data_IF_615408707050
#
_entry.id   IF_615408707050
#
_cell.length_a   1.000
_cell.length_b   1.000
_cell.length_c   1.000
_cell.angle_alpha   90.00
_cell.angle_beta   90.00
_cell.angle_gamma   90.00
#
_symmetry.space_group_name_H-M   'P 1'
#
loop_
_entity.id
_entity.type
_entity.pdbx_description
1 polymer ?
#
# COMPACT_ATOMS: atom_id res chain seq x y z
N UNK A 1 -27.72 -5.37 8.58
CA UNK A 1 -26.38 -6.22 8.11
C UNK A 1 -26.39 -7.10 9.23
N UNK A 2 -25.38 -8.18 9.04
CA UNK A 2 -25.16 -9.29 9.80
C UNK A 2 -23.68 -8.46 10.72
N UNK A 3 -23.03 -8.83 11.54
CA UNK A 3 -22.03 -8.76 11.97
C UNK A 3 -21.04 -8.78 11.01
N UNK A 4 -20.75 -10.16 9.98
CA UNK A 4 -19.70 -10.03 9.47
C UNK A 4 -19.93 -8.93 8.40
N UNK A 5 -21.08 -8.47 7.71
CA UNK A 5 -21.50 -8.15 6.55
C UNK A 5 -20.75 -5.99 7.40
N UNK A 6 -20.76 -5.94 8.28
CA UNK A 6 -20.88 -4.70 9.20
C UNK A 6 -19.32 -4.74 9.17
N UNK A 7 -18.53 -5.77 10.00
CA UNK A 7 -16.75 -5.59 9.90
C UNK A 7 -16.08 -5.69 8.18
N UNK A 8 -16.95 -6.14 7.10
CA UNK A 8 -16.21 -6.17 6.07
C UNK A 8 -17.01 -4.97 5.10
N UNK A 9 -17.36 -4.24 5.36
CA UNK A 9 -17.81 -2.77 5.43
C UNK A 9 -16.97 -1.85 5.74
N UNK A 10 -17.20 -2.13 6.92
CA UNK A 10 -15.69 -1.18 7.94
C UNK A 10 -14.35 -1.49 7.30
N UNK A 11 -13.82 -2.52 6.70
CA UNK A 11 -12.80 -2.56 6.19
C UNK A 11 -12.74 -2.33 4.98
N UNK A 12 -13.24 -2.25 4.00
CA UNK A 12 -13.93 -1.44 2.59
C UNK A 12 -14.12 0.06 2.90
N UNK A 13 -14.61 0.75 3.87
CA UNK A 13 -14.12 2.15 3.86
C UNK A 13 -12.82 2.68 3.96
N UNK A 14 -12.41 1.85 5.19
CA UNK A 14 -10.88 1.87 5.34
C UNK A 14 -10.10 1.92 4.33
N UNK A 15 -9.48 0.78 3.61
CA UNK A 15 -8.90 0.88 2.49
C UNK A 15 -9.88 1.85 1.16
N UNK A 16 -11.07 2.28 1.09
CA UNK A 16 -11.18 3.13 0.35
C UNK A 16 -10.84 4.53 0.63
N UNK A 17 -10.55 4.92 1.28
CA UNK A 17 -9.96 6.46 2.38
C UNK A 17 -8.34 6.09 1.39
N UNK A 18 -7.46 5.26 1.80
CA UNK A 18 -6.34 5.16 1.03
C UNK A 18 -6.29 5.27 -0.12
N UNK A 19 -6.93 4.04 -0.82
CA UNK A 19 -7.35 3.81 -2.15
C UNK A 19 -7.19 5.23 -2.86
N UNK A 20 -8.24 5.61 -2.57
CA UNK A 20 -8.69 7.15 -3.46
C UNK A 20 -7.68 8.43 -3.20
N UNK A 21 -6.50 8.79 -2.68
CA UNK A 21 -5.80 9.59 -2.94
C UNK A 21 -4.17 8.74 -2.76
N UNK A 22 -3.85 7.78 -2.62
CA UNK A 22 -2.79 7.58 -2.60
C UNK A 22 -2.08 7.34 -4.05
N UNK A 23 -2.67 6.61 -5.29
CA UNK A 23 -2.33 6.31 -5.91
C UNK A 23 -1.71 7.53 -7.17
N UNK A 24 -2.53 8.81 -6.88
CA UNK A 24 -2.60 9.99 -7.52
C UNK A 24 -1.49 10.97 -6.94
N UNK A 25 -1.18 11.17 -5.30
CA UNK A 25 -0.35 11.98 -4.99
C UNK A 25 0.65 12.01 -5.91
N UNK A 26 1.97 10.86 -5.90
CA UNK A 26 2.97 11.08 -6.40
C UNK A 26 3.40 12.27 -7.83
N UNK A 27 1.95 12.10 -8.68
CA UNK A 27 1.84 13.25 -9.87
C UNK A 27 1.37 14.36 -9.48
N UNK A 28 0.64 14.52 -8.27
CA UNK A 28 -0.43 15.66 -7.52
C UNK A 28 1.08 16.55 -7.28
N UNK A 29 1.62 16.21 -6.20
CA UNK A 29 2.47 17.09 -5.41
C UNK A 29 3.64 17.66 -6.68
N UNK A 30 4.07 17.46 -7.67
CA UNK A 30 4.68 17.76 -8.11
C UNK A 30 4.07 18.81 -9.43
N UNK A 31 2.67 18.58 -9.78
CA UNK A 31 1.64 19.60 -9.85
C UNK A 31 1.32 21.04 -9.51
N UNK A 32 1.54 20.68 -8.61
CA UNK A 32 1.24 22.20 -7.17
C UNK A 32 2.65 22.75 -7.38
N UNK A 33 3.89 22.23 -7.68
CA UNK A 33 5.38 22.78 -7.67
C UNK A 33 5.94 22.89 -6.46
N UNK A 34 5.91 21.35 -5.98
CA UNK A 34 6.41 21.20 -4.73
C UNK A 34 7.74 20.38 -5.49
N UNK A 35 8.81 21.48 -4.72
CA UNK A 35 10.06 20.46 -4.54
C UNK A 35 10.19 18.76 -4.26
N UNK A 36 11.52 18.55 -4.69
CA UNK A 36 11.50 16.88 -4.45
C UNK A 36 11.64 16.58 -2.98
N UNK A 37 12.11 17.78 -1.82
CA UNK A 37 12.08 17.96 -0.65
C UNK A 37 11.19 17.97 0.28
N UNK A 38 10.13 19.11 -0.43
CA UNK A 38 8.85 19.21 0.04
C UNK A 38 7.86 18.06 -0.02
N UNK A 39 7.92 17.31 -1.59
CA UNK A 39 7.01 15.59 -1.77
C UNK A 39 7.99 14.87 -0.57
N UNK A 40 9.02 14.67 -0.50
CA UNK A 40 9.52 13.72 0.36
C UNK A 40 8.92 14.03 1.62
N UNK A 41 8.64 15.11 2.33
CA UNK A 41 8.27 15.26 3.86
C UNK A 41 6.74 15.27 3.82
N UNK A 42 5.87 15.50 2.86
CA UNK A 42 4.60 14.93 2.50
C UNK A 42 4.20 13.62 2.14
N UNK A 43 5.38 12.88 1.65
CA UNK A 43 4.63 11.59 1.33
C UNK A 43 5.01 10.36 2.81
N UNK A 44 6.60 11.38 3.11
CA UNK A 44 7.10 10.25 4.25
C UNK A 44 5.50 10.57 5.60
N UNK A 45 5.14 11.63 5.94
CA UNK A 45 3.90 11.73 6.92
C UNK A 45 3.25 10.19 7.10
N UNK A 46 3.09 9.35 5.89
CA UNK A 46 2.77 8.13 6.47
C UNK A 46 3.54 6.91 6.62
N UNK A 47 4.73 6.70 6.43
CA UNK A 47 5.54 6.20 7.20
C UNK A 47 6.25 6.17 8.53
N UNK A 48 5.57 8.23 8.69
CA UNK A 48 6.47 8.20 10.05
C UNK A 48 5.22 8.12 10.98
N UNK A 49 3.94 8.18 10.50
CA UNK A 49 2.67 7.65 11.60
C UNK A 49 2.92 6.69 11.34
N UNK A 50 3.22 5.42 10.67
CA UNK A 50 3.25 3.84 11.00
C UNK A 50 4.52 3.83 12.01
N UNK A 51 5.75 4.12 11.98
CA UNK A 51 6.26 4.19 13.06
C UNK A 51 6.08 5.04 14.40
N UNK A 52 5.45 6.07 14.69
CA UNK A 52 5.22 6.49 15.51
C UNK A 52 4.32 5.32 16.03
N UNK A 53 2.80 5.31 15.22
CA UNK A 53 1.88 4.29 15.65
C UNK A 53 2.32 3.07 16.08
N UNK A 54 3.15 2.53 16.00
CA UNK A 54 4.02 1.21 16.90
C UNK A 54 4.56 1.34 18.10
N UNK A 55 4.92 2.47 18.08
CA UNK A 55 5.56 2.52 19.50
C UNK A 55 4.94 3.24 20.56
N UNK A 56 3.72 4.17 20.06
CA UNK A 56 2.63 4.83 21.05
C UNK A 56 1.06 4.68 20.76
N UNK A 57 0.83 4.32 19.65
CA UNK A 57 -0.84 4.77 19.36
C UNK A 57 -1.36 3.46 19.90
N UNK A 58 -0.84 1.81 19.47
CA UNK A 58 -1.54 0.92 19.64
C UNK A 58 -1.58 0.65 20.86
N UNK A 59 -0.70 0.90 22.09
CA UNK A 59 -0.61 1.22 22.88
C UNK A 59 -1.30 1.82 24.21
N UNK A 60 -1.24 3.17 23.75
CA UNK A 60 -2.46 4.04 24.31
C UNK A 60 -3.73 3.90 23.78
N UNK A 61 -4.41 3.60 22.69
CA UNK A 61 -5.67 3.40 22.06
C UNK A 61 -6.40 2.25 22.95
N UNK A 62 -5.74 1.14 22.77
CA UNK A 62 -6.20 -0.15 23.06
C UNK A 62 -6.59 -0.10 24.69
N UNK A 63 -5.49 0.62 25.59
CA UNK A 63 -6.29 0.69 26.59
C UNK A 63 -6.88 1.66 27.51
N UNK A 64 -6.77 2.79 26.72
CA UNK A 64 -7.78 3.87 27.21
C UNK A 64 -9.23 4.38 26.18
N UNK A 65 -9.42 3.67 25.55
CA UNK A 65 -10.65 3.38 24.18
C UNK A 65 -11.00 2.54 24.26
N UNK A 66 -12.21 2.89 24.09
CA UNK A 66 -13.20 1.46 23.39
C UNK A 66 -12.54 1.81 21.71
N UNK A 67 -12.47 0.85 20.88
CA UNK A 67 -11.73 0.49 19.59
C UNK A 67 -12.68 1.33 18.81
N UNK A 68 -14.03 1.27 18.50
CA UNK A 68 -15.30 2.05 17.59
C UNK A 68 -14.84 3.17 18.52
N UNK A 69 -15.08 3.62 19.32
CA UNK A 69 -14.99 5.16 19.38
C UNK A 69 -13.73 5.75 19.30
N UNK A 70 -12.14 5.02 19.30
CA UNK A 70 -11.32 5.82 18.56
C UNK A 70 -11.55 5.98 17.13
N UNK A 71 -11.93 4.78 16.46
CA UNK A 71 -11.81 4.81 14.90
C UNK A 71 -12.94 5.98 14.75
N UNK A 72 -13.83 6.01 15.40
CA UNK A 72 -14.70 7.56 15.26
C UNK A 72 -14.09 8.29 14.78
N UNK A 73 -13.37 9.17 16.12
CA UNK A 73 -12.26 10.32 16.38
C UNK A 73 -11.13 10.25 15.82
N UNK A 74 -10.65 9.59 15.00
CA UNK A 74 -9.53 9.02 14.21
C UNK A 74 -9.83 9.56 13.03
N UNK A 75 -11.27 9.31 12.47
CA UNK A 75 -11.75 8.81 11.45
C UNK A 75 -12.50 10.71 10.76
N UNK A 76 -13.13 11.42 12.25
CA UNK A 76 -13.58 12.45 11.95
C UNK A 76 -12.59 13.66 12.16
N UNK A 77 -11.66 13.49 12.48
CA UNK A 77 -10.09 14.47 12.55
C UNK A 77 -9.27 14.37 11.46
N UNK A 78 -8.99 12.93 11.19
CA UNK A 78 -8.65 12.81 10.01
C UNK A 78 -9.32 12.70 9.05
N UNK A 79 -9.75 12.42 8.67
CA UNK A 79 -11.10 12.84 7.37
C UNK A 79 -11.32 14.25 7.40
N UNK A 80 -11.29 15.35 8.10
CA UNK A 80 -11.17 16.68 8.29
C UNK A 80 -9.65 17.35 7.18
N UNK A 81 -8.59 16.49 8.05
CA UNK A 81 -7.49 17.05 7.38
C UNK A 81 -7.11 16.07 6.29
N UNK A 82 -7.65 15.30 5.98
CA UNK A 82 -7.01 14.60 4.36
C UNK A 82 -8.40 15.64 3.75
N UNK A 83 -9.72 15.23 4.07
CA UNK A 83 -10.09 16.66 3.06
C UNK A 83 -9.84 18.28 2.66
N UNK A 84 -9.27 18.55 4.04
CA UNK A 84 -8.60 19.74 3.40
C UNK A 84 -7.43 20.24 3.26
N UNK A 85 -6.37 18.45 2.52
CA UNK A 85 -5.42 18.89 1.52
C UNK A 85 -6.08 18.99 0.13
N UNK A 86 -7.40 18.74 0.01
CA UNK A 86 -8.07 18.87 -1.77
C UNK A 86 -7.98 20.74 -1.83
N UNK A 87 -8.00 21.44 -0.49
CA UNK A 87 -8.57 23.16 -0.94
C UNK A 87 -7.23 23.65 -0.31
N UNK A 88 -5.78 23.28 -0.72
CA UNK A 88 -5.04 23.58 -0.09
C UNK A 88 -3.70 23.40 -1.35
N UNK A 89 -2.98 24.30 -1.87
CA UNK A 89 -1.83 24.42 -2.91
C UNK A 89 -0.25 24.72 -2.32
N UNK A 90 -0.15 25.02 -0.93
CA UNK A 90 0.45 25.74 -0.29
C UNK A 90 1.37 24.33 0.50
N UNK A 91 2.57 24.30 0.92
CA UNK A 91 3.78 23.55 1.86
C UNK A 91 2.98 23.34 2.86
N UNK A 92 3.77 24.57 3.61
CA UNK A 92 3.22 24.00 4.71
C UNK A 92 1.81 23.77 5.59
N UNK A 93 0.28 24.08 4.88
CA UNK A 93 -0.74 23.61 5.12
C UNK A 93 -0.94 22.62 4.83
N UNK A 94 -0.41 21.98 3.52
CA UNK A 94 -0.81 20.73 2.81
C UNK A 94 -0.10 19.11 4.09
N UNK A 95 1.51 19.69 3.94
CA UNK A 95 2.14 18.89 5.38
C UNK A 95 1.47 18.79 6.43
N UNK A 96 0.92 19.71 7.07
CA UNK A 96 1.04 19.80 8.03
C UNK A 96 -0.33 18.94 8.40
N UNK A 97 -1.24 19.03 7.23
CA UNK A 97 -3.13 18.14 6.91
C UNK A 97 -2.88 16.95 6.74
N UNK A 98 -1.75 16.75 5.99
CA UNK A 98 -1.03 15.24 5.55
C UNK A 98 -0.64 14.06 7.02
N UNK A 99 0.26 14.84 7.47
CA UNK A 99 0.70 14.64 8.49
C UNK A 99 -0.33 14.54 9.70
N UNK A 100 -1.27 15.31 9.96
CA UNK A 100 -2.34 14.96 10.96
C UNK A 100 -3.28 13.59 10.60
N UNK A 101 -3.74 13.67 9.02
CA UNK A 101 -4.13 12.40 8.84
C UNK A 101 -3.36 11.28 8.70
N UNK A 102 -2.60 11.31 8.34
CA UNK A 102 -1.52 10.07 8.83
C UNK A 102 -1.46 9.49 10.38
N UNK A 103 -1.02 10.53 10.90
CA UNK A 103 -1.33 9.56 12.46
C UNK A 103 -2.32 9.45 13.08
N UNK A 104 -3.64 9.54 12.33
CA UNK A 104 -5.05 9.57 12.93
C UNK A 104 -5.47 8.42 11.91
N UNK A 105 -5.22 8.07 10.81
CA UNK A 105 -5.65 7.31 9.88
C UNK A 105 -4.82 5.58 10.08
N UNK A 106 -3.06 5.62 10.11
CA UNK A 106 -2.19 4.93 9.91
C UNK A 106 -2.35 3.94 11.58
N UNK A 107 -2.57 4.23 12.64
CA UNK A 107 -3.37 3.27 13.60
C UNK A 107 -4.48 2.71 13.31
N UNK A 108 -5.64 2.91 12.79
CA UNK A 108 -6.92 2.65 12.42
C UNK A 108 -6.89 1.48 11.49
N UNK A 109 -5.71 1.23 11.00
CA UNK A 109 -6.01 0.14 9.81
C UNK A 109 -5.44 -1.21 11.04
N UNK A 110 -5.21 -0.94 12.06
CA UNK A 110 -4.34 -2.19 13.42
C UNK A 110 -5.91 -2.51 14.23
N UNK A 111 -6.55 -1.13 14.34
CA UNK A 111 -7.73 -1.09 15.32
C UNK A 111 -9.06 -1.81 14.52
N UNK A 112 -9.18 -1.71 13.33
CA UNK A 112 -10.06 -2.10 12.35
C UNK A 112 -9.73 -3.75 12.28
N UNK A 113 -8.64 -4.06 12.32
CA UNK A 113 -8.26 -5.72 12.57
C UNK A 113 -8.69 -5.99 13.93
N UNK A 114 -8.43 -5.47 15.15
CA UNK A 114 -8.69 -5.49 15.92
C UNK A 114 -9.82 -5.87 17.04
N UNK A 115 -10.61 -5.05 15.79
CA UNK A 115 -12.21 -5.06 15.79
C UNK A 115 -12.52 -6.22 15.18
N UNK A 116 -12.60 -7.12 14.43
CA UNK A 116 -12.51 -8.14 13.23
C UNK A 116 -12.56 -9.20 13.93
N UNK A 117 -11.04 -9.29 14.62
CA UNK A 117 -10.90 -10.76 15.46
C UNK A 117 -11.60 -10.86 16.72
N UNK A 118 -11.66 -9.54 17.40
CA UNK A 118 -12.70 -9.73 19.02
C UNK A 118 -14.45 -9.84 18.83
N UNK A 119 -14.38 -9.99 17.26
CA UNK A 119 -16.16 -10.19 17.15
C UNK A 119 -16.56 -11.55 15.93
N UNK A 120 -15.50 -12.46 15.82
CA UNK A 120 -15.56 -13.35 15.13
C UNK A 120 -15.20 -15.02 15.99
N UNK A 121 -15.71 -15.71 15.23
CA UNK A 121 -15.80 -17.37 16.03
C UNK A 121 -15.12 -17.85 15.30
N UNK A 122 -14.53 -17.50 14.50
CA UNK A 122 -13.31 -18.52 13.42
C UNK A 122 -12.84 -17.63 12.54
N UNK A 123 -11.70 -16.94 13.33
CA UNK A 123 -10.42 -15.79 12.56
C UNK A 123 -10.34 -17.06 11.61
N UNK A 124 -9.69 -17.90 10.99
CA UNK A 124 -9.36 -18.79 9.50
C UNK A 124 -10.33 -18.51 8.74
N UNK A 125 -11.40 -19.14 9.41
CA UNK A 125 -13.11 -19.01 8.09
C UNK A 125 -13.48 -17.32 7.74
N UNK A 126 -13.66 -16.38 8.50
CA UNK A 126 -13.92 -15.28 8.79
C UNK A 126 -13.28 -13.91 8.23
N UNK A 127 -12.32 -14.10 8.76
CA UNK A 127 -11.27 -12.73 8.92
C UNK A 127 -11.25 -12.58 7.37
N UNK A 128 -10.72 -13.47 6.32
CA UNK A 128 -10.65 -13.42 5.47
C UNK A 128 -11.38 -12.75 4.06
N UNK A 129 -12.68 -13.56 4.67
CA UNK A 129 -13.78 -12.84 4.24
C UNK A 129 -13.88 -11.32 4.08
N UNK A 130 -13.80 -10.71 5.44
CA UNK A 130 -13.56 -9.41 5.97
C UNK A 130 -12.77 -8.34 5.39
N UNK A 131 -11.46 -9.22 5.53
CA UNK A 131 -10.03 -8.20 5.06
C UNK A 131 -10.06 -8.41 3.00
N UNK A 132 -11.23 -9.32 2.63
CA UNK A 132 -11.43 -8.87 1.36
C UNK A 132 -12.08 -7.91 0.94
N UNK A 133 -13.20 -7.25 2.02
CA UNK A 133 -13.97 -6.19 1.85
C UNK A 133 -12.85 -4.85 1.66
N UNK A 134 -11.23 -4.54 2.57
CA UNK A 134 -10.42 -3.75 2.07
C UNK A 134 -9.82 -3.87 0.90
N UNK A 135 -9.88 -4.60 0.47
CA UNK A 135 -8.94 -5.00 -1.30
C UNK A 135 -10.30 -4.32 -2.36
N UNK A 136 -11.29 -4.80 -1.77
CA UNK A 136 -12.64 -4.23 -2.52
C UNK A 136 -12.45 -2.99 -2.77
N UNK A 137 -12.87 -1.94 -1.39
CA UNK A 137 -12.33 -1.04 -0.98
C UNK A 137 -11.56 0.04 -1.99
N UNK A 138 -10.18 -0.43 -2.07
CA UNK A 138 -9.04 -0.47 -2.48
C UNK A 138 -9.07 -0.06 -3.90
N UNK A 139 -9.89 -0.44 -4.49
CA UNK A 139 -9.86 -1.22 -6.18
C UNK A 139 -11.74 -0.13 -6.60
N UNK A 140 -12.47 -0.40 -5.50
CA UNK A 140 -13.53 0.41 -6.11
C UNK A 140 -13.54 2.31 -6.08
N UNK A 141 -12.13 2.51 -4.97
CA UNK A 141 -11.85 3.84 -4.84
C UNK A 141 -11.17 4.82 -6.11
N UNK A 142 -10.57 3.67 -7.48
CA UNK A 142 -10.59 3.76 -8.64
C UNK A 142 -11.53 4.28 -9.37
N UNK A 143 -12.69 3.99 -9.41
CA UNK A 143 -14.16 4.02 -10.08
C UNK A 143 -14.62 5.28 -10.55
N UNK A 144 -14.58 6.17 -9.29
CA UNK A 144 -14.62 7.38 -9.18
C UNK A 144 -14.17 8.22 -10.43
N UNK A 145 -12.79 8.49 -10.04
CA UNK A 145 -11.76 8.91 -10.55
C UNK A 145 -11.50 8.44 -12.54
N UNK A 146 -12.25 7.12 -12.80
CA UNK A 146 -12.01 6.73 -14.23
C UNK A 146 -12.88 7.69 -14.91
N UNK A 147 -14.33 8.41 -13.86
CA UNK A 147 -14.98 9.54 -14.90
C UNK A 147 -14.89 11.27 -14.50
N UNK A 148 -14.24 11.42 -13.38
CA UNK A 148 -13.96 12.26 -12.69
C UNK A 148 -12.68 12.95 -13.47
N UNK A 149 -11.80 12.47 -13.92
CA UNK A 149 -10.83 12.84 -14.61
C UNK A 149 -10.88 12.79 -15.89
N UNK A 150 -11.99 12.65 -16.68
CA UNK A 150 -12.70 12.85 -17.95
C UNK A 150 -12.96 14.34 -18.80
N UNK A 151 -12.01 14.74 -20.06
CA UNK A 151 -12.22 15.58 -20.63
C UNK A 151 -13.72 15.30 -21.31
N UNK A 152 -14.84 15.66 -20.58
CA UNK A 152 -16.38 15.48 -20.85
C UNK A 152 -16.64 16.60 -22.08
N UNK A 153 -15.71 17.72 -22.36
CA UNK A 153 -16.16 18.52 -24.01
C UNK A 153 -15.49 18.21 -24.68
N UNK A 154 -14.05 17.30 -24.45
CA UNK A 154 -14.05 16.54 -26.30
C UNK A 154 -14.64 15.31 -26.08
N UNK A 155 -14.89 14.47 -25.31
CA UNK A 155 -15.95 13.43 -25.29
C UNK A 155 -17.26 13.90 -26.16
N UNK A 156 -18.03 15.22 -25.79
CA UNK A 156 -18.49 15.59 -26.15
C UNK A 156 -18.78 16.33 -27.72
N UNK A 157 -17.61 16.43 -27.90
CA UNK A 157 -17.42 17.07 -29.02
C UNK A 157 -16.81 16.09 -30.22
N UNK A 158 -16.52 14.72 -29.92
CA UNK A 158 -16.57 13.62 -30.69
C UNK A 158 -17.56 13.24 -31.03
N UNK A 159 -17.73 13.01 -32.71
CA UNK A 159 -18.89 12.09 -32.96
C UNK A 159 -18.83 10.85 -33.20
N UNK A 160 -19.50 10.08 -32.22
CA UNK A 160 -19.31 9.22 -31.76
C UNK A 160 -20.81 8.22 -32.04
N UNK A 161 -20.78 7.03 -32.85
CA UNK A 161 -21.77 6.28 -33.39
C UNK A 161 -21.64 5.21 -32.26
N UNK A 162 -22.60 5.04 -31.43
CA UNK A 162 -22.55 3.79 -31.13
C UNK A 162 -22.10 3.65 -29.66
N UNK A 163 -22.74 2.70 -28.65
CA UNK A 163 -21.93 2.79 -26.77
C UNK A 163 -20.91 2.72 -27.15
N UNK A 164 -19.69 1.32 -28.38
CA UNK A 164 -18.43 1.07 -27.88
C UNK A 164 -17.71 2.08 -28.25
N UNK A 165 -18.10 2.77 -29.30
CA UNK A 165 -16.95 4.12 -30.08
C UNK A 165 -17.11 5.02 -29.02
N UNK A 166 -18.28 5.31 -28.13
CA UNK A 166 -18.67 6.68 -27.20
C UNK A 166 -17.53 6.28 -25.89
N UNK A 167 -17.72 4.97 -25.43
CA UNK A 167 -17.03 4.10 -24.63
C UNK A 167 -15.34 4.20 -24.16
N UNK A 168 -14.87 4.01 -26.20
CA UNK A 168 -13.56 4.12 -26.18
C UNK A 168 -13.07 5.68 -26.16
N UNK A 169 -14.03 6.23 -26.56
CA UNK A 169 -13.58 8.32 -26.67
C UNK A 169 -13.62 8.23 -25.05
N UNK A 170 -14.24 8.27 -24.21
CA UNK A 170 -14.52 8.40 -22.98
C UNK A 170 -13.26 7.76 -22.47
N UNK A 171 -12.42 6.60 -22.80
CA UNK A 171 -11.84 6.04 -22.37
C UNK A 171 -10.27 6.50 -22.60
N UNK A 172 -9.83 7.10 -23.69
CA UNK A 172 -8.61 8.11 -23.96
C UNK A 172 -8.99 9.50 -24.27
N UNK A 173 -10.18 9.77 -23.67
CA UNK A 173 -9.97 11.35 -23.46
C UNK A 173 -9.68 11.68 -21.42
N UNK A 174 -8.81 11.70 -21.28
CA UNK A 174 -8.04 11.77 -19.89
C UNK A 174 -7.75 13.15 -19.89
N UNK A 175 -7.84 14.20 -18.94
CA UNK A 175 -7.95 15.70 -18.45
C UNK A 175 -5.79 15.60 -18.21
N UNK A 176 -5.63 16.55 -18.88
CA UNK A 176 -3.82 17.04 -18.72
C UNK A 176 -4.07 18.28 -18.31
N UNK A 177 -2.80 18.72 -17.53
CA UNK A 177 -1.99 19.76 -17.12
C UNK A 177 -3.13 20.42 -16.07
N UNK A 178 -3.75 21.62 -15.90
CA UNK A 178 -3.98 22.26 -14.37
C UNK A 178 -5.85 21.68 -14.56
N UNK A 179 -6.50 21.27 -15.71
CA UNK A 179 -7.57 20.39 -15.43
C UNK A 179 -7.27 19.05 -14.97
N UNK A 180 -6.55 18.59 -15.16
CA UNK A 180 -6.08 17.21 -14.27
C UNK A 180 -5.42 17.66 -12.66
N UNK A 181 -4.71 18.68 -12.43
CA UNK A 181 -4.47 19.21 -11.61
C UNK A 181 -5.84 19.38 -10.34
N UNK A 182 -6.41 20.11 -11.11
CA UNK A 182 -7.75 20.61 -10.31
C UNK A 182 -9.01 19.30 -9.96
N UNK A 183 -8.65 18.49 -11.02
CA UNK A 183 -10.05 17.41 -10.85
C UNK A 183 -9.29 16.34 -9.73
N UNK A 184 -8.20 16.34 -9.54
CA UNK A 184 -7.23 14.92 -8.64
C UNK A 184 -7.33 15.32 -7.39
N UNK A 185 -7.71 17.25 -7.04
CA UNK A 185 -8.16 17.17 -5.85
C UNK A 185 -9.65 16.47 -5.01
N UNK A 186 -10.56 15.74 -5.62
CA UNK A 186 -11.46 14.81 -5.60
C UNK A 186 -11.40 14.01 -4.80
N UNK A 187 -9.53 13.33 -4.88
CA UNK A 187 -9.24 12.28 -4.73
C UNK A 187 -9.32 12.53 -2.81
N UNK A 188 -9.11 13.67 -2.56
CA UNK A 188 -8.69 13.82 -1.51
C UNK A 188 -10.17 14.43 -0.32
N UNK A 189 -11.07 15.09 -1.26
CA UNK A 189 -12.65 15.33 -1.09
C UNK A 189 -13.35 13.68 -0.61
N UNK A 190 -13.19 12.91 -1.33
CA UNK A 190 -13.83 11.75 -1.63
C UNK A 190 -13.17 10.48 -0.22
N UNK A 191 -11.46 10.90 -0.16
CA UNK A 191 -10.90 10.14 0.80
C UNK A 191 -12.04 10.77 2.16
N UNK A 192 -11.82 12.11 2.59
CA UNK A 192 -12.69 12.70 3.91
C UNK A 192 -14.04 12.42 3.87
N UNK A 193 -15.05 12.74 2.66
CA UNK A 193 -15.75 12.35 2.42
C UNK A 193 -16.40 10.50 3.43
N UNK A 194 -15.30 9.46 2.48
CA UNK A 194 -15.71 8.25 3.38
C UNK A 194 -14.84 8.09 4.71
N UNK A 195 -13.81 8.82 5.27
CA UNK A 195 -13.81 8.96 6.09
C UNK A 195 -14.60 9.34 7.34
N UNK A 196 -15.79 10.03 6.87
CA UNK A 196 -16.90 11.04 7.79
C UNK A 196 -17.98 10.06 7.86
N UNK A 197 -18.33 8.84 7.20
CA UNK A 197 -18.93 7.92 6.56
C UNK A 197 -18.52 7.10 7.88
N UNK A 198 -16.99 6.56 7.48
CA UNK A 198 -16.63 5.61 8.09
C UNK A 198 -16.53 6.26 9.46
N UNK A 199 -16.27 7.01 10.08
CA UNK A 199 -16.27 7.73 11.60
C UNK A 199 -18.05 7.45 12.25
N UNK A 200 -19.16 7.80 11.25
CA UNK A 200 -20.52 7.92 11.70
C UNK A 200 -20.71 6.02 11.73
N UNK A 201 -20.68 5.28 10.51
CA UNK A 201 -20.67 4.21 10.68
C UNK A 201 -19.91 2.95 12.38
N UNK A 202 -19.22 3.88 13.04
CA UNK A 202 -18.32 3.16 13.50
C UNK A 202 -18.97 3.28 15.06
N UNK A 203 -19.98 3.98 14.85
CA UNK A 203 -21.22 3.86 15.97
C UNK A 203 -22.08 2.92 15.95
N UNK A 204 -22.52 2.15 14.58
CA UNK A 204 -23.05 0.54 14.80
C UNK A 204 -22.22 -0.54 14.63
N UNK A 205 -20.85 -0.08 14.99
CA UNK A 205 -19.65 -1.49 15.36
C UNK A 205 -20.13 -2.28 16.58
N UNK A 206 -20.08 -3.44 16.56
CA UNK A 206 -19.61 -4.09 18.01
C UNK A 206 -19.24 -3.41 19.06
N UNK A 207 -19.49 -3.40 20.26
CA UNK A 207 -18.44 -2.84 21.45
C UNK A 207 -17.56 -3.54 21.65
N UNK A 208 -16.03 -2.81 21.69
CA UNK A 208 -15.08 -3.56 21.50
C UNK A 208 -14.09 -2.91 23.14
N UNK A 209 -14.63 -3.16 23.65
CA UNK A 209 -13.71 -2.71 25.23
C UNK A 209 -12.52 -2.64 25.53
N UNK A 210 -11.43 -1.46 25.60
CA UNK A 210 -10.20 -1.30 26.48
C UNK A 210 -9.76 -2.91 27.07
N UNK A 211 -8.48 -2.87 26.50
CA UNK A 211 -7.82 -4.65 26.79
C UNK A 211 -7.44 -3.79 28.11
N UNK A 212 -7.68 -3.96 29.45
CA UNK A 212 -6.44 -3.82 30.44
C UNK A 212 -6.12 -4.80 31.05
N UNK A 213 -4.48 -4.92 30.10
CA UNK A 213 -4.04 -5.90 30.41
C UNK A 213 -2.61 -5.44 32.06
N UNK A 214 -2.48 -6.51 32.63
CA UNK A 214 -2.14 -6.09 33.91
C UNK A 214 -0.75 -5.38 33.81
N UNK A 215 -0.60 -4.56 34.70
CA UNK A 215 0.69 -3.83 34.67
C UNK A 215 1.23 -4.83 35.45
N UNK A 216 2.31 -5.21 34.39
CA UNK A 216 3.46 -6.48 34.58
C UNK A 216 4.18 -7.33 33.83
N UNK A 217 4.08 -7.10 32.54
CA UNK A 217 4.70 -7.91 31.26
C UNK A 217 5.74 -6.71 30.91
N UNK A 218 6.92 -6.33 31.00
CA UNK A 218 8.05 -5.93 30.46
C UNK A 218 7.77 -6.12 29.03
N UNK A 219 6.48 -5.56 28.65
CA UNK A 219 6.66 -5.53 26.98
C UNK A 219 7.61 -4.29 25.55
N UNK A 220 8.68 -3.45 27.20
CA UNK A 220 9.28 -2.33 26.48
C UNK A 220 10.49 -3.37 26.16
N UNK A 221 10.72 -4.31 26.31
CA UNK A 221 11.65 -5.32 26.29
C UNK A 221 11.28 -6.13 25.16
N UNK A 222 10.15 -6.73 24.80
CA UNK A 222 9.72 -7.83 23.76
C UNK A 222 10.42 -7.36 22.62
N UNK A 223 10.38 -6.13 22.22
CA UNK A 223 11.13 -5.70 20.90
C UNK A 223 12.81 -6.19 20.72
N UNK A 224 13.37 -5.45 21.83
CA UNK A 224 14.59 -5.80 22.06
C UNK A 224 15.10 -7.24 21.95
N UNK A 225 14.38 -8.16 22.49
CA UNK A 225 14.72 -10.04 22.39
C UNK A 225 14.14 -10.62 21.03
N UNK A 226 13.04 -9.92 20.68
CA UNK A 226 12.80 -10.07 18.71
C UNK A 226 14.26 -9.64 18.35
N UNK A 227 15.19 -8.63 18.46
CA UNK A 227 16.00 -8.09 17.78
C UNK A 227 17.14 -8.99 18.09
N UNK A 228 17.60 -9.60 19.31
CA UNK A 228 18.27 -10.46 19.63
C UNK A 228 18.16 -11.63 18.65
N UNK A 229 17.26 -12.29 17.71
CA UNK A 229 16.68 -12.66 17.20
C UNK A 229 17.84 -12.48 15.33
N UNK A 230 17.82 -11.45 14.99
CA UNK A 230 18.51 -10.78 14.80
C UNK A 230 19.90 -11.34 14.08
N UNK A 231 20.86 -11.43 15.42
CA UNK A 231 21.82 -12.47 15.20
C UNK A 231 22.39 -14.15 14.39
N UNK A 232 20.80 -14.05 14.33
CA UNK A 232 21.10 -15.44 13.05
C UNK A 232 21.20 -15.01 11.73
N UNK A 233 21.74 -15.73 11.00
CA UNK A 233 22.24 -14.91 9.73
C UNK A 233 21.28 -14.82 8.56
N UNK A 234 20.16 -16.13 8.98
CA UNK A 234 19.37 -16.15 7.52
C UNK A 234 17.79 -15.22 8.28
N UNK A 235 18.01 -14.90 9.28
CA UNK A 235 16.78 -13.48 10.05
C UNK A 235 17.25 -12.22 9.34
N UNK A 236 18.55 -12.17 9.92
CA UNK A 236 19.62 -10.65 9.21
C UNK A 236 19.23 -10.33 7.80
N UNK A 237 19.17 -11.46 6.77
CA UNK A 237 19.07 -11.41 5.27
C UNK A 237 17.73 -11.37 4.77
N UNK A 238 16.82 -11.97 5.82
CA UNK A 238 15.37 -11.75 5.51
C UNK A 238 15.09 -10.46 5.96
N UNK A 239 15.26 -9.89 7.06
CA UNK A 239 15.36 -8.29 7.43
C UNK A 239 15.92 -7.44 6.58
N UNK A 240 17.29 -7.79 6.56
CA UNK A 240 17.66 -6.64 5.14
C UNK A 240 16.82 -6.49 3.54
N UNK A 241 16.62 -8.20 3.63
CA UNK A 241 15.77 -7.79 1.75
C UNK A 241 14.43 -7.32 2.30
N UNK A 242 14.10 -7.64 3.02
CA UNK A 242 12.57 -6.93 3.39
C UNK A 242 12.48 -5.59 3.09
N UNK A 243 13.74 -4.30 3.87
CA UNK A 243 13.75 -3.31 4.02
C UNK A 243 14.17 -2.88 2.39
N UNK A 244 14.98 -3.64 1.29
CA UNK A 244 15.15 -3.47 0.04
C UNK A 244 13.96 -3.64 -0.97
N UNK A 245 13.67 -4.60 -0.79
CA UNK A 245 11.98 -5.16 -1.43
C UNK A 245 10.96 -3.87 -0.85
N UNK A 246 11.10 -3.93 0.55
CA UNK A 246 9.41 -2.27 0.85
C UNK A 246 10.21 -1.14 -0.07
N UNK A 247 11.37 -0.51 -0.08
CA UNK A 247 12.33 0.24 -0.57
C UNK A 247 11.61 0.31 -2.68
N UNK A 248 11.89 -0.92 -3.50
CA UNK A 248 11.82 -1.36 -4.07
C UNK A 248 9.88 -1.42 -4.60
N UNK A 249 9.27 -1.92 -3.93
CA UNK A 249 7.50 -1.77 -3.54
C UNK A 249 7.07 -0.39 -3.67
N UNK A 250 7.88 0.47 -2.82
CA UNK A 250 7.30 1.98 -2.81
C UNK A 250 8.01 2.75 -3.93
N UNK A 251 9.04 2.58 -4.53
CA UNK A 251 8.99 3.23 -6.35
C UNK A 251 7.99 2.71 -6.83
N UNK A 252 7.57 1.78 -6.87
CA UNK A 252 6.19 1.77 -8.12
C UNK A 252 5.21 2.68 -7.84
N UNK A 253 5.08 2.59 -6.41
CA UNK A 253 3.65 4.01 -6.15
C UNK A 253 4.44 5.33 -6.60
N UNK A 254 5.71 5.87 -6.61
CA UNK A 254 6.98 7.20 -6.51
C UNK A 254 6.79 7.56 -8.21
N UNK A 255 6.46 5.98 -8.76
CA UNK A 255 6.98 6.56 -10.48
C UNK A 255 6.15 5.83 -11.29
N UNK A 256 5.58 5.06 -11.07
CA UNK A 256 4.50 4.35 -12.17
C UNK A 256 3.51 4.86 -12.77
N UNK A 257 2.78 5.72 -12.16
CA UNK A 257 1.59 6.61 -12.50
C UNK A 257 2.07 7.51 -13.64
N UNK A 258 3.29 8.08 -13.18
CA UNK A 258 3.79 9.52 -13.67
C UNK A 258 4.34 8.88 -15.36
N UNK A 259 4.75 7.32 -15.33
CA UNK A 259 5.57 6.90 -16.62
C UNK A 259 4.09 6.45 -16.85
N UNK A 260 3.28 5.64 -16.48
CA UNK A 260 1.94 5.35 -17.40
C UNK A 260 1.58 6.36 -18.20
N UNK A 261 1.46 8.10 -17.31
CA UNK A 261 1.06 8.79 -18.18
C UNK A 261 1.34 9.74 -19.01
N UNK A 262 2.83 9.56 -18.61
CA UNK A 262 3.62 10.06 -19.61
C UNK A 262 3.61 9.31 -21.48
N UNK A 263 4.18 10.66 -22.26
CA UNK A 263 4.13 10.48 -24.04
C UNK A 263 4.85 8.83 -24.07
N UNK A 264 4.92 8.12 -25.46
CA UNK A 264 5.64 7.10 -25.85
C UNK A 264 7.04 8.46 -26.55
N UNK A 265 6.53 9.52 -26.80
CA UNK A 265 7.77 10.27 -27.10
C UNK A 265 8.65 10.73 -26.40
N UNK A 266 8.05 10.72 -24.93
CA UNK A 266 9.01 11.14 -23.80
C UNK A 266 9.48 9.56 -22.96
N UNK A 267 8.99 8.83 -23.55
CA UNK A 267 9.63 7.56 -22.88
C UNK A 267 9.01 6.79 -21.76
N UNK A 268 7.64 7.06 -21.65
CA UNK A 268 6.07 6.73 -21.25
C UNK A 268 5.73 5.79 -21.83
N UNK A 269 4.20 5.75 -21.26
CA UNK A 269 3.40 4.48 -21.76
C UNK A 269 2.10 5.02 -23.03
N UNK A 270 1.77 6.18 -22.73
CA UNK A 270 0.43 7.00 -22.89
C UNK A 270 -0.39 6.86 -22.46
N UNK A 271 -0.45 5.92 -21.40
CA UNK A 271 -2.03 6.10 -20.82
C UNK A 271 -2.64 6.93 -20.32
N UNK A 272 -4.36 7.39 -20.72
CA UNK A 272 -4.96 8.32 -20.34
C UNK A 272 -5.25 8.44 -18.77
N UNK A 273 -5.11 9.76 -18.17
CA UNK A 273 -5.10 10.17 -16.54
C UNK A 273 -5.94 9.18 -15.96
N UNK A 274 -7.28 9.25 -16.80
CA UNK A 274 -8.30 8.83 -15.61
C UNK A 274 -8.00 7.19 -15.54
N UNK A 275 -7.04 6.84 -16.91
CA UNK A 275 -7.04 5.11 -16.54
C UNK A 275 -5.75 4.70 -15.71
N UNK A 276 -5.45 5.69 -15.44
CA UNK A 276 -3.78 5.58 -14.31
C UNK A 276 -4.17 4.47 -12.83
N UNK A 277 -5.31 5.13 -12.47
CA UNK A 277 -5.68 4.30 -11.19
C UNK A 277 -6.18 2.70 -11.65
N UNK A 278 -7.11 2.75 -12.30
CA UNK A 278 -8.11 1.37 -13.18
C UNK A 278 -6.57 0.61 -13.28
N UNK A 279 -5.40 0.99 -14.01
CA UNK A 279 -4.29 0.18 -14.74
C UNK A 279 -3.79 -0.43 -13.56
N UNK A 280 -3.42 0.97 -12.26
CA UNK A 280 -2.81 -0.09 -11.16
C UNK A 280 -3.25 -1.03 -10.34
N UNK A 281 -4.30 -1.00 -10.49
CA UNK A 281 -5.63 -1.52 -9.63
C UNK A 281 -5.71 -2.94 -10.18
N UNK A 282 -5.22 -3.33 -10.96
CA UNK A 282 -5.28 -4.63 -11.66
C UNK A 282 -4.30 -5.45 -10.86
N UNK A 283 -3.06 -4.96 -10.47
CA UNK A 283 -2.46 -5.33 -9.23
C UNK A 283 -3.31 -5.51 -8.46
N UNK A 284 -3.97 -5.49 -7.65
CA UNK A 284 -4.41 -5.62 -6.61
C UNK A 284 -5.30 -6.70 -6.77
N UNK A 285 -6.30 -6.96 -8.03
CA UNK A 285 -6.87 -7.67 -7.96
C UNK A 285 -6.10 -9.23 -8.21
N UNK A 286 -5.35 -9.09 -8.90
CA UNK A 286 -3.86 -10.36 -9.03
C UNK A 286 -3.18 -10.39 -7.38
N UNK A 287 -3.40 -9.87 -6.90
CA UNK A 287 -3.32 -10.04 -4.88
C UNK A 287 -4.48 -10.55 -4.74
N UNK A 288 -5.64 -10.61 -4.94
CA UNK A 288 -6.56 -11.73 -4.44
C UNK A 288 -6.33 -12.77 -4.70
N UNK A 289 -6.21 -13.48 -6.09
CA UNK A 289 -5.91 -14.38 -6.83
C UNK A 289 -4.64 -15.41 -6.45
N UNK A 290 -3.30 -14.51 -6.07
CA UNK A 290 -2.25 -14.88 -5.56
C UNK A 290 -2.47 -14.90 -4.36
N UNK A 291 -2.93 -14.44 -3.59
CA UNK A 291 -2.85 -15.06 -1.99
C UNK A 291 -4.21 -16.16 -1.96
N UNK A 292 -5.00 -16.45 -2.61
CA UNK A 292 -5.60 -17.70 -2.76
C UNK A 292 -4.49 -19.00 -3.23
N UNK A 293 -3.69 -19.27 -3.74
CA UNK A 293 -2.80 -20.19 -4.62
C UNK A 293 -1.27 -20.20 -3.29
N UNK A 294 -0.86 -18.63 -2.45
CA UNK A 294 0.00 -18.42 -1.61
C UNK A 294 0.38 -19.75 -0.92
N UNK A 295 -0.85 -20.58 -0.35
CA UNK A 295 -0.42 -22.19 0.79
C UNK A 295 -0.18 -22.78 -0.62
N UNK A 296 -0.89 -23.50 -1.19
CA UNK A 296 -0.07 -24.46 -2.28
C UNK A 296 1.01 -24.58 -2.65
N UNK A 297 1.20 -23.38 -3.39
CA UNK A 297 2.84 -22.23 -3.60
C UNK A 297 3.88 -22.52 -2.39
N UNK A 298 3.51 -22.13 -0.96
CA UNK A 298 3.84 -22.31 0.02
C UNK A 298 4.65 -23.92 0.36
N UNK A 299 3.32 -24.46 0.16
CA UNK A 299 4.01 -26.37 0.59
C UNK A 299 4.70 -26.58 -0.60
N UNK A 300 4.66 -26.51 -1.47
CA UNK A 300 5.66 -26.77 -2.79
C UNK A 300 6.87 -26.49 -3.27
N UNK A 301 7.27 -25.08 -2.86
CA UNK A 301 8.33 -24.21 -2.99
C UNK A 301 8.89 -24.06 -1.55
N UNK A 302 8.66 -23.97 -0.55
CA UNK A 302 8.63 -23.67 0.54
C UNK A 302 9.29 -22.25 0.54
N UNK A 303 9.43 -21.91 2.03
CA UNK A 303 10.05 -20.46 2.31
C UNK A 303 10.87 -19.53 1.51
N UNK A 304 11.95 -20.23 0.65
CA UNK A 304 12.79 -19.62 0.48
C UNK A 304 13.01 -19.00 -0.85
N UNK A 305 12.14 -20.09 -1.46
CA UNK A 305 12.11 -20.01 -3.51
C UNK A 305 10.38 -19.00 -3.59
N UNK A 306 9.78 -19.11 -2.31
CA UNK A 306 8.08 -18.34 -2.55
C UNK A 306 8.67 -16.83 -2.37
N UNK A 307 9.49 -16.93 -1.73
CA UNK A 307 10.12 -15.08 -1.42
C UNK A 307 10.39 -14.99 -2.73
N UNK A 308 11.80 -15.80 -3.23
CA UNK A 308 12.64 -15.37 -4.20
C UNK A 308 11.92 -14.94 -5.22
N UNK A 309 10.41 -15.64 -5.37
CA UNK A 309 9.84 -15.68 -6.69
C UNK A 309 9.12 -14.15 -6.83
N UNK A 310 8.57 -14.12 -5.58
CA UNK A 310 7.80 -12.69 -5.16
C UNK A 310 8.95 -11.65 -5.65
N UNK A 311 10.14 -11.89 -4.83
CA UNK A 311 11.12 -10.73 -5.15
C UNK A 311 11.24 -10.67 -6.53
N UNK A 312 11.66 -11.44 -6.86
CA UNK A 312 11.82 -11.58 -8.72
C UNK A 312 10.79 -10.85 -9.44
N UNK A 313 9.63 -11.01 -8.86
CA UNK A 313 8.46 -10.39 -9.66
C UNK A 313 8.98 -8.46 -9.78
N UNK A 314 9.22 -8.21 -8.74
CA UNK A 314 9.36 -6.59 -8.69
C UNK A 314 10.69 -6.92 -9.88
N UNK A 315 11.75 -7.01 -9.92
CA UNK A 315 12.91 -7.18 -10.75
C UNK A 315 12.02 -7.46 -12.40
N UNK A 316 11.61 -8.55 -12.75
CA UNK A 316 10.80 -8.90 -14.37
C UNK A 316 9.54 -7.09 -14.59
N UNK A 317 8.96 -6.33 -13.30
CA UNK A 317 8.08 -5.61 -14.21
C UNK A 317 8.73 -4.38 -13.95
N UNK A 318 9.90 -4.05 -13.06
CA UNK A 318 10.39 -3.23 -13.57
C UNK A 318 11.61 -3.23 -14.70
N UNK A 319 12.01 -4.45 -14.98
CA UNK A 319 12.99 -4.95 -16.70
C UNK A 319 12.13 -4.37 -17.28
N UNK A 320 10.32 -4.98 -17.31
CA UNK A 320 9.76 -4.31 -18.81
C UNK A 320 9.39 -2.98 -18.65
N UNK A 321 9.60 -2.05 -17.27
CA UNK A 321 9.35 -0.81 -17.62
C UNK A 321 9.98 -0.47 -18.54
N UNK A 322 11.75 -0.58 -18.10
CA UNK A 322 12.59 0.09 -18.08
C UNK A 322 13.09 -0.62 -20.03
N UNK A 323 12.98 -1.74 -20.39
CA UNK A 323 13.31 -1.76 -21.90
C UNK A 323 11.92 -1.96 -22.47
N UNK A 324 10.84 -2.19 -22.39
CA UNK A 324 10.00 -2.76 -23.09
C UNK A 324 7.91 -1.80 -22.76
N UNK A 325 8.76 0.10 -22.69
CA UNK A 325 7.94 0.71 -22.59
C UNK A 325 6.72 1.13 -23.38
N UNK A 326 7.43 1.11 -24.97
CA UNK A 326 6.72 0.83 -25.91
C UNK A 326 5.41 -0.09 -26.59
N UNK A 327 5.29 -0.82 -25.91
CA UNK A 327 4.58 -1.95 -25.15
C UNK A 327 3.48 -2.16 -24.52
N UNK A 328 2.53 -1.18 -24.71
CA UNK A 328 1.38 -0.63 -23.62
C UNK A 328 0.70 -2.10 -23.10
N UNK A 329 0.13 -2.80 -23.87
CA UNK A 329 -0.47 -3.91 -23.49
C UNK A 329 0.71 -5.02 -22.61
N UNK A 330 1.84 -5.32 -22.74
CA UNK A 330 2.42 -5.64 -21.87
C UNK A 330 3.18 -4.87 -20.53
N UNK A 331 2.96 -3.78 -20.63
CA UNK A 331 2.77 -2.73 -19.19
C UNK A 331 1.63 -2.99 -18.22
N UNK A 332 0.27 -2.85 -19.09
CA UNK A 332 -0.51 -3.07 -18.57
C UNK A 332 -0.89 -4.51 -17.62
N UNK A 333 -0.68 -5.78 -18.57
CA UNK A 333 -0.01 -7.27 -18.08
C UNK A 333 0.34 -7.42 -16.95
N UNK A 334 1.31 -6.66 -17.26
CA UNK A 334 2.61 -7.11 -15.98
C UNK A 334 2.06 -6.20 -14.93
N UNK A 335 1.01 -5.35 -14.87
CA UNK A 335 1.07 -5.02 -13.26
C UNK A 335 0.51 -6.46 -12.60
N UNK A 336 -0.13 -6.78 -13.04
CA UNK A 336 -0.38 -8.82 -12.37
C UNK A 336 1.13 -9.46 -11.18
N UNK A 337 1.94 -8.40 -11.85
CA UNK A 337 3.40 -9.21 -10.70
C UNK A 337 3.23 -8.21 -9.12
N UNK A 338 2.65 -7.44 -9.68
CA UNK A 338 2.16 -6.30 -8.02
C UNK A 338 1.77 -7.33 -6.80
N UNK A 339 0.67 -8.23 -7.65
CA UNK A 339 0.23 -9.36 -6.44
C UNK A 339 0.78 -10.57 -6.19
N UNK A 340 1.46 -10.87 -7.10
CA UNK A 340 2.44 -11.77 -6.65
C UNK A 340 4.03 -11.51 -5.80
N UNK A 341 4.50 -10.57 -6.33
CA UNK A 341 5.08 -9.50 -4.93
C UNK A 341 4.76 -9.30 -3.73
N UNK A 342 3.42 -9.05 -3.89
CA UNK A 342 3.06 -8.64 -2.46
C UNK A 342 2.76 -9.97 -1.73
N UNK A 343 1.38 -11.25 -2.22
CA UNK A 343 1.59 -12.30 -1.49
C UNK A 343 3.10 -13.47 -1.21
N UNK A 344 3.54 -13.33 -2.26
CA UNK A 344 4.85 -14.45 -2.29
C UNK A 344 5.96 -14.36 -1.72
N UNK A 345 5.92 -12.37 -0.89
CA UNK A 345 6.71 -11.97 -0.30
C UNK A 345 6.19 -11.55 1.02
N UNK A 346 5.43 -10.17 1.01
CA UNK A 346 5.36 -9.32 2.49
C UNK A 346 4.01 -10.34 3.18
N UNK A 347 3.18 -11.27 2.86
CA UNK A 347 2.36 -11.88 3.25
C UNK A 347 3.02 -13.45 3.38
N UNK A 348 4.07 -13.93 2.59
CA UNK A 348 4.86 -15.16 3.56
C UNK A 348 6.10 -14.46 4.73
N UNK A 349 6.28 -13.56 4.70
CA UNK A 349 7.24 -12.93 5.92
C UNK A 349 6.54 -12.99 6.98
N UNK A 350 5.13 -12.78 7.25
CA UNK A 350 3.95 -12.40 7.62
C UNK A 350 4.49 -13.72 8.46
N UNK A 351 3.72 -14.58 7.87
CA UNK A 351 3.62 -16.27 7.90
C UNK A 351 4.70 -17.04 8.69
N UNK A 352 6.02 -16.55 7.82
CA UNK A 352 7.21 -17.41 8.51
C UNK A 352 7.70 -16.65 10.28
N UNK A 353 7.35 -15.46 10.03
CA UNK A 353 7.67 -14.82 11.40
C UNK A 353 6.37 -15.57 12.68
N UNK A 354 5.41 -15.73 12.04
CA UNK A 354 4.26 -16.74 13.14
C UNK A 354 4.58 -17.83 13.49
N UNK A 355 5.25 -18.52 12.44
CA UNK A 355 5.44 -19.97 11.92
C UNK A 355 6.71 -20.30 12.92
N UNK A 356 7.88 -19.50 12.76
CA UNK A 356 9.17 -19.37 13.10
C UNK A 356 9.60 -18.95 14.59
N UNK A 357 9.26 -17.89 15.36
CA UNK A 357 9.07 -17.39 15.90
C UNK A 357 8.32 -17.69 17.42
N UNK A 358 8.72 -17.84 18.40
CA UNK A 358 8.38 -18.08 19.99
C UNK A 358 7.12 -17.22 20.08
N UNK A 359 6.47 -17.88 20.83
CA UNK A 359 4.64 -16.74 20.51
C UNK A 359 4.91 -16.17 21.58
N UNK A 360 5.63 -15.74 22.47
CA UNK A 360 5.49 -14.63 23.22
C UNK A 360 6.51 -13.38 22.77
N UNK A 361 7.00 -14.17 21.36
CA UNK A 361 7.68 -13.10 20.62
C UNK A 361 7.35 -12.43 19.44
N UNK A 362 6.46 -13.40 18.77
CA UNK A 362 5.42 -13.04 17.45
C UNK A 362 5.00 -11.84 17.05
N UNK A 363 4.54 -11.26 17.90
CA UNK A 363 4.44 -10.04 18.09
C UNK A 363 5.59 -8.50 17.81
N UNK A 364 6.10 -9.13 18.45
CA UNK A 364 7.30 -8.24 18.61
C UNK A 364 7.78 -8.14 17.56
N UNK A 365 8.31 -9.17 16.87
CA UNK A 365 8.83 -9.93 15.78
C UNK A 365 8.10 -9.52 14.29
N UNK A 366 6.82 -9.38 14.29
CA UNK A 366 6.03 -8.72 13.06
C UNK A 366 6.17 -7.43 13.07
N UNK A 367 5.96 -6.32 14.03
CA UNK A 367 6.01 -5.54 14.27
C UNK A 367 7.68 -4.81 14.07
N UNK A 368 8.65 -5.29 14.65
CA UNK A 368 10.00 -5.28 13.71
C UNK A 368 9.78 -5.44 11.74
N UNK A 369 9.47 -6.45 11.71
CA UNK A 369 9.21 -6.34 9.88
C UNK A 369 7.99 -5.29 9.63
N UNK A 370 7.24 -4.91 10.53
CA UNK A 370 6.69 -4.02 9.68
C UNK A 370 7.10 -2.68 9.83
N UNK A 371 8.01 -2.53 10.32
CA UNK A 371 9.10 -1.22 10.67
C UNK A 371 9.54 -1.20 9.60
N UNK A 372 10.22 -2.49 8.95
CA UNK A 372 11.20 -2.31 7.22
C UNK A 372 9.61 -2.07 6.11
N UNK A 373 8.61 -2.81 6.48
CA UNK A 373 7.72 -2.51 5.31
C UNK A 373 7.54 -1.22 5.31
N UNK A 374 6.73 -0.88 6.17
CA UNK A 374 5.50 0.50 6.43
C UNK A 374 6.28 1.79 6.65
N UNK A 375 7.95 1.31 7.60
CA UNK A 375 8.30 2.62 8.26
C UNK A 375 9.84 2.67 6.99
N UNK A 376 10.76 1.96 7.12
CA UNK A 376 12.11 2.35 6.67
C UNK A 376 12.17 2.30 5.44
N UNK A 377 11.74 1.49 4.57
CA UNK A 377 11.42 1.02 3.43
C UNK A 377 10.90 2.19 2.60
N UNK A 378 9.96 2.69 2.79
CA UNK A 378 8.80 3.62 2.34
C UNK A 378 9.30 4.93 2.80
N UNK A 379 9.81 5.30 3.69
CA UNK A 379 10.51 6.95 4.24
C UNK A 379 11.83 6.63 3.08
N UNK A 380 12.66 5.80 2.86
CA UNK A 380 13.74 5.65 2.16
C UNK A 380 13.47 5.77 0.78
N UNK A 381 12.03 5.18 0.32
CA UNK A 381 12.11 5.28 -0.88
C UNK A 381 11.52 6.99 -1.25
N UNK A 382 10.13 7.49 -0.29
CA UNK A 382 9.43 8.59 -0.22
C UNK A 382 10.45 9.80 -0.50
N UNK A 383 11.64 9.40 0.18
CA UNK A 383 12.75 10.46 0.55
C UNK A 383 13.83 10.75 -1.17
N UNK A 384 14.30 9.38 -1.13
CA UNK A 384 15.11 9.00 -2.53
C UNK A 384 14.43 9.41 -3.63
N UNK A 385 13.14 8.58 -4.37
CA UNK A 385 12.32 8.70 -5.40
C UNK A 385 12.41 10.18 -5.93
N UNK A 386 11.53 11.11 -5.35
CA UNK A 386 11.42 12.48 -6.19
C UNK A 386 12.75 12.96 -6.25
N UNK A 387 13.58 13.02 -5.38
CA UNK A 387 15.27 13.33 -5.80
C UNK A 387 15.86 13.17 -6.96
N UNK A 388 16.03 11.86 -7.15
CA UNK A 388 16.07 10.73 -8.29
C UNK A 388 15.08 11.40 -9.93
N UNK A 389 13.98 11.08 -9.53
CA UNK A 389 13.21 11.52 -10.86
C UNK A 389 13.42 12.81 -10.90
N UNK A 390 13.58 13.67 -10.00
CA UNK A 390 13.54 15.71 -10.71
C UNK A 390 14.88 15.66 -10.86
N UNK A 391 16.48 15.21 -10.59
CA UNK A 391 17.66 15.70 -10.24
C UNK A 391 18.38 14.95 -11.21
N UNK A 392 18.23 14.05 -11.09
CA UNK A 392 19.39 12.46 -11.44
C UNK A 392 18.80 12.24 -12.83
N UNK A 393 17.19 11.77 -12.94
CA UNK A 393 17.11 11.37 -14.20
C UNK A 393 15.99 12.29 -15.03
N UNK A 394 16.08 13.42 -14.91
CA UNK A 394 15.18 14.58 -15.71
C UNK A 394 16.35 15.60 -15.96
N UNK A 395 16.70 15.67 -17.58
CA UNK A 395 17.64 16.12 -18.16
C UNK A 395 16.44 17.27 -19.43
N UNK A 396 16.94 18.42 -19.34
CA UNK A 396 16.22 19.46 -19.78
C UNK A 396 14.76 18.91 -20.20
N UNK A 397 14.12 18.70 -18.92
CA UNK A 397 12.58 18.41 -19.53
C UNK A 397 12.19 16.74 -19.45
N UNK A 398 13.04 16.36 -20.15
CA UNK A 398 12.94 15.00 -20.81
C UNK A 398 13.53 14.01 -19.72
N UNK A 399 12.43 12.95 -19.54
CA UNK A 399 12.88 11.89 -18.46
C UNK A 399 13.74 10.95 -18.75
N UNK A 400 14.58 10.47 -18.09
CA UNK A 400 15.29 9.15 -18.60
C UNK A 400 14.62 7.80 -17.48
N UNK A 401 13.68 7.49 -18.13
CA UNK A 401 13.00 5.95 -17.22
C UNK A 401 13.44 4.96 -17.41
N UNK A 402 14.31 4.81 -18.53
CA UNK A 402 15.17 3.46 -18.61
C UNK A 402 15.79 3.52 -17.37
N UNK A 403 16.59 4.33 -17.00
CA UNK A 403 17.70 4.48 -16.14
C UNK A 403 17.07 4.69 -14.58
N UNK A 404 15.90 5.65 -14.25
CA UNK A 404 15.31 5.49 -13.25
C UNK A 404 14.70 4.12 -12.96
N UNK A 405 14.09 3.28 -13.95
CA UNK A 405 13.43 1.48 -13.28
C UNK A 405 14.83 1.19 -13.68
N UNK A 406 15.69 1.00 -13.82
CA UNK A 406 17.19 -0.14 -13.71
C UNK A 406 17.36 0.48 -12.11
N UNK A 407 17.32 1.28 -11.17
CA UNK A 407 17.76 1.18 -10.17
C UNK A 407 16.70 0.59 -9.50
N UNK A 408 15.64 0.40 -9.16
CA UNK A 408 14.64 -0.47 -8.41
C UNK A 408 15.05 -2.24 -9.09
N UNK A 409 14.91 -2.50 -10.42
CA UNK A 409 15.34 -3.85 -10.80
C UNK A 409 16.87 -4.13 -10.76
N UNK A 410 17.76 -3.15 -10.25
CA UNK A 410 19.20 -3.74 -9.48
C UNK A 410 19.10 -3.97 -8.23
N UNK A 411 18.22 -3.70 -6.97
CA UNK A 411 17.80 -3.96 -5.99
C UNK A 411 16.88 -4.73 -6.00
N UNK A 412 16.35 -5.39 -6.24
CA UNK A 412 15.23 -6.21 -6.32
C UNK A 412 16.17 -7.73 -6.66
N UNK A 413 16.88 -7.52 -8.42
CA UNK A 413 17.94 -8.03 -8.28
C UNK A 413 18.72 -9.22 -7.35
N UNK A 414 19.39 -8.08 -6.38
CA UNK A 414 20.50 -8.24 -5.66
C UNK A 414 19.80 -9.13 -4.19
N UNK A 415 18.45 -7.97 -4.30
CA UNK A 415 17.72 -8.45 -2.70
C UNK A 415 17.12 -10.56 -3.16
N UNK A 416 16.90 -10.48 -4.49
CA UNK A 416 16.41 -12.03 -4.39
C UNK A 416 17.46 -13.19 -5.00
N UNK A 417 18.62 -12.83 -5.48
CA UNK A 417 20.33 -13.44 -5.28
C UNK A 417 20.47 -13.39 -3.92
N UNK A 418 20.67 -12.38 -2.93
CA UNK A 418 20.50 -12.59 -1.88
C UNK A 418 19.97 -13.38 -0.69
N UNK A 419 18.58 -13.45 -0.86
CA UNK A 419 17.90 -14.45 -0.09
C UNK A 419 18.20 -16.09 -1.22
N UNK A 420 18.13 -15.94 -2.66
CA UNK A 420 18.47 -17.50 -3.06
C UNK A 420 19.93 -17.74 -2.42
N UNK A 421 20.76 -17.54 -1.74
CA UNK A 421 22.12 -18.01 -1.27
C UNK A 421 22.14 -17.90 0.30
N UNK A 422 21.77 -16.57 0.94
CA UNK A 422 21.92 -16.68 2.25
C UNK A 422 20.54 -17.05 3.02
N UNK A 423 19.35 -17.18 2.49
CA UNK A 423 18.28 -17.36 3.38
C UNK A 423 18.30 -18.83 3.47
N UNK A 424 18.11 -19.49 4.40
CA UNK A 424 18.75 -20.25 4.32
C UNK A 424 18.24 -21.20 6.29
N UNK A 425 16.36 -21.14 6.00
CA UNK A 425 15.67 -21.49 7.10
C UNK A 425 15.94 -22.59 7.93
N UNK A 426 15.99 -23.26 9.11
CA UNK A 426 16.02 -24.96 9.31
C UNK A 426 14.63 -24.71 8.72
N UNK A 427 14.23 -26.28 8.95
CA UNK A 427 13.44 -26.97 8.41
C UNK A 427 12.36 -26.67 9.51
N UNK A 428 11.55 -25.72 9.82
CA UNK A 428 10.06 -25.60 10.38
C UNK A 428 8.96 -25.75 9.39
N UNK A 429 8.35 -27.17 9.10
CA UNK A 429 7.82 -27.39 8.34
C UNK A 429 6.22 -26.51 7.64
N UNK A 430 6.95 -26.50 6.53
CA UNK A 430 5.28 -25.64 6.26
C UNK A 430 4.05 -26.13 6.77
N UNK A 431 3.83 -27.65 6.85
CA UNK A 431 2.71 -27.77 6.92
C UNK A 431 2.34 -27.93 8.79
N UNK A 432 3.48 -27.56 9.35
CA UNK A 432 3.13 -27.30 10.92
C UNK A 432 2.34 -25.62 11.06
N UNK A 433 2.96 -25.34 10.09
CA UNK A 433 2.41 -23.92 10.00
C UNK A 433 1.16 -23.12 9.33
N UNK A 434 0.74 -24.22 8.71
CA UNK A 434 -0.42 -24.46 7.92
C UNK A 434 -1.60 -25.03 8.58
N UNK A 435 -1.09 -26.30 9.84
CA UNK A 435 -1.77 -27.30 9.99
C UNK A 435 -1.75 -27.04 11.39
N UNK A 436 -1.32 -26.29 12.12
CA UNK A 436 -0.81 -26.31 13.40
C UNK A 436 -2.31 -25.03 14.23
N UNK A 437 -2.66 -24.77 12.95
CA UNK A 437 -3.87 -24.31 12.64
C UNK A 437 -5.09 -24.57 13.15
N UNK A 438 -4.92 -26.02 13.46
CA UNK A 438 -6.46 -27.01 13.43
C UNK A 438 -6.18 -27.65 14.81
N UNK A 439 -6.28 -26.80 15.85
CA UNK A 439 -6.39 -26.79 16.93
C UNK A 439 -6.96 -25.37 17.73
#
# INVERSE_FOLDING_TARGET
MSKLSRLSFMMFLEFFIWGAWLPLIFGYLPSLGFSPSEQAWILNAFPIAAIVGMFFSNQFADRNFSAEKFLAVSHIIGGAAILGCGFVDTFWPFFVLMLVHCLLYVPTISITNSIAFSHIDDPKKNFPIIRTGGTLGWITAAIPFTFILVDWESVNAADTNGFIAWLGTVLDSGLTGDAMKDATRWTYVAAGVASFVLAAFSLFLPHTPPNKVEIGTNRSQAWLESAKLLRHPFIAVLFIVTFADSFVHNCYFNWTGRFLGASVEDGGVGIASNWIMPVMTVGQVAEILTMLVLGVVLKKLGWRWTMVIGVMGHAARFAAYAFFPEYQSLIILIQVLHGVCYAFFFATVYIFVDAYFPKDARSSAQGLFNLMILGLGALAANSICPFLFDKVYTNNGVIDFQGLFTVPLVCASVAAISLALFFKPPEVSVESAIDDDTV
#
